data_IF_077160000542
#
_entry.id   IF_077160000542
#
_cell.length_a   1.000
_cell.length_b   1.000
_cell.length_c   1.000
_cell.angle_alpha   90.00
_cell.angle_beta   90.00
_cell.angle_gamma   90.00
#
_symmetry.space_group_name_H-M   'P 1'
#
loop_
_entity.id
_entity.type
_entity.pdbx_description
1 polymer ?
#
# COMPACT_ATOMS: atom_id res chain seq x y z
N UNK A 1 -14.55 -10.60 -8.34
CA UNK A 1 -14.32 -10.65 -10.64
C UNK A 1 -13.02 -10.28 -10.54
N UNK A 2 -12.82 -11.55 -12.16
CA UNK A 2 -11.80 -11.43 -12.72
C UNK A 2 -11.86 -10.01 -13.75
N UNK A 3 -10.20 -9.60 -14.16
CA UNK A 3 -10.42 -9.25 -15.48
C UNK A 3 -10.65 -9.51 -16.63
N UNK A 4 -11.01 -10.68 -17.00
CA UNK A 4 -12.27 -11.29 -17.96
C UNK A 4 -13.42 -10.93 -18.02
N UNK A 5 -14.21 -11.72 -16.61
CA UNK A 5 -15.47 -10.70 -16.59
C UNK A 5 -15.47 -9.24 -16.56
N UNK A 6 -14.92 -8.31 -16.43
CA UNK A 6 -15.10 -7.19 -16.70
C UNK A 6 -14.87 -6.70 -18.24
N UNK A 7 -14.15 -7.58 -18.98
CA UNK A 7 -14.20 -6.95 -20.58
C UNK A 7 -15.88 -7.65 -21.24
N UNK A 8 -16.20 -8.56 -20.84
CA UNK A 8 -17.59 -9.20 -21.11
C UNK A 8 -18.54 -8.30 -20.70
N UNK A 9 -18.51 -7.28 -19.51
CA UNK A 9 -19.85 -6.40 -19.26
C UNK A 9 -20.35 -5.52 -19.36
N UNK A 10 -21.32 -5.29 -20.02
CA UNK A 10 -22.44 -4.52 -20.80
C UNK A 10 -21.93 -2.75 -20.54
N UNK A 11 -21.83 -2.36 -21.81
CA UNK A 11 -20.82 -1.00 -22.13
C UNK A 11 -21.68 -0.51 -20.86
N UNK A 12 -21.34 0.15 -20.15
CA UNK A 12 -21.48 1.28 -19.12
C UNK A 12 -21.34 2.40 -19.17
N UNK A 13 -21.78 3.14 -19.14
CA UNK A 13 -21.91 4.40 -20.02
C UNK A 13 -20.75 5.22 -19.39
N UNK A 14 -19.55 5.93 -20.55
CA UNK A 14 -18.79 6.81 -19.31
C UNK A 14 -19.41 8.01 -18.90
N UNK A 15 -18.67 7.93 -17.48
CA UNK A 15 -19.16 8.85 -16.61
C UNK A 15 -17.89 9.48 -15.58
N UNK A 16 -18.15 10.47 -15.30
CA UNK A 16 -17.16 11.44 -14.64
C UNK A 16 -17.13 11.05 -12.93
N UNK A 17 -18.09 10.13 -12.78
CA UNK A 17 -17.78 9.79 -11.02
C UNK A 17 -18.68 8.58 -11.41
N UNK A 18 -18.69 7.48 -10.40
CA UNK A 18 -18.70 6.00 -9.94
C UNK A 18 -19.32 5.94 -8.15
N UNK A 19 -20.47 5.39 -8.38
CA UNK A 19 -20.57 5.13 -7.16
C UNK A 19 -19.58 3.81 -6.65
N UNK A 20 -19.62 3.85 -5.31
CA UNK A 20 -18.80 3.14 -4.70
C UNK A 20 -19.32 1.67 -4.77
N UNK A 21 -18.81 0.85 -5.24
CA UNK A 21 -18.65 -0.44 -5.56
C UNK A 21 -19.10 -0.59 -6.91
N UNK A 22 -19.16 0.51 -8.04
CA UNK A 22 -19.11 0.38 -9.55
C UNK A 22 -17.97 0.26 -10.22
N UNK A 23 -17.68 -0.14 -10.93
CA UNK A 23 -16.64 -0.67 -11.46
C UNK A 23 -16.65 -0.21 -13.10
N UNK A 24 -16.15 1.56 -13.38
CA UNK A 24 -16.06 1.68 -15.06
C UNK A 24 -15.67 0.87 -15.65
N UNK A 25 -15.24 1.51 -17.01
CA UNK A 25 -14.96 0.63 -18.39
C UNK A 25 -13.31 0.45 -17.67
N UNK A 26 -13.11 -0.64 -18.62
CA UNK A 26 -11.52 -0.44 -18.37
C UNK A 26 -10.64 0.00 -19.22
N UNK A 27 -9.77 0.81 -18.49
CA UNK A 27 -9.08 2.17 -19.08
C UNK A 27 -9.74 3.12 -18.97
N UNK A 28 -11.13 3.21 -18.90
CA UNK A 28 -11.52 4.71 -18.77
C UNK A 28 -11.20 5.18 -16.99
N UNK A 29 -10.79 6.26 -17.13
CA UNK A 29 -10.40 7.22 -16.11
C UNK A 29 -11.46 8.31 -15.24
N UNK A 30 -12.43 7.91 -14.68
CA UNK A 30 -13.31 9.29 -14.43
C UNK A 30 -12.60 10.52 -13.98
N UNK A 31 -13.52 11.92 -14.09
CA UNK A 31 -12.94 13.10 -13.73
C UNK A 31 -12.62 13.18 -12.13
N UNK A 32 -13.50 12.09 -11.61
CA UNK A 32 -13.47 12.59 -10.03
C UNK A 32 -13.80 11.07 -9.06
N UNK A 33 -13.31 10.54 -8.25
CA UNK A 33 -13.08 9.70 -7.30
C UNK A 33 -14.04 9.72 -5.61
N UNK A 34 -14.31 8.96 -5.34
CA UNK A 34 -14.62 8.65 -4.18
C UNK A 34 -13.32 7.97 -2.81
N UNK A 35 -13.05 9.11 -1.88
CA UNK A 35 -11.81 8.22 -1.07
C UNK A 35 -12.52 8.83 0.08
N UNK A 36 -11.33 7.94 1.10
CA UNK A 36 -11.48 8.21 2.60
C UNK A 36 -10.44 9.40 2.75
N UNK A 37 -11.02 10.42 3.11
CA UNK A 37 -10.30 12.33 2.86
C UNK A 37 -9.77 12.03 4.40
N UNK A 38 -8.33 12.43 5.03
CA UNK A 38 -8.33 13.52 6.00
C UNK A 38 -8.02 14.84 5.71
N UNK A 39 -8.56 15.75 6.52
CA UNK A 39 -7.61 17.20 5.75
C UNK A 39 -6.94 17.67 7.47
N UNK A 40 -6.31 18.42 7.68
CA UNK A 40 -5.76 18.97 8.69
C UNK A 40 -6.34 19.78 9.98
N UNK A 41 -7.17 20.02 9.62
CA UNK A 41 -8.29 20.52 10.50
C UNK A 41 -9.34 19.76 11.49
N UNK A 42 -9.22 18.27 10.78
CA UNK A 42 -10.11 16.89 11.25
C UNK A 42 -8.62 15.80 12.03
N UNK A 43 -7.83 16.06 12.05
CA UNK A 43 -6.90 15.73 12.94
C UNK A 43 -7.49 14.99 14.28
N UNK A 44 -7.64 13.45 14.37
CA UNK A 44 -8.56 12.94 15.58
C UNK A 44 -8.45 11.75 15.35
N UNK A 45 -9.19 10.75 16.47
CA UNK A 45 -9.74 9.54 15.97
C UNK A 45 -9.90 8.85 14.41
N UNK A 46 -9.51 8.00 13.78
CA UNK A 46 -10.14 7.88 12.29
C UNK A 46 -11.42 7.47 12.26
N UNK A 47 -12.03 7.29 12.93
CA UNK A 47 -13.47 7.14 12.74
C UNK A 47 -14.29 8.24 12.30
N UNK A 48 -13.55 9.63 13.03
CA UNK A 48 -14.05 11.05 12.97
C UNK A 48 -12.90 11.82 11.85
N UNK A 49 -11.54 11.45 11.47
CA UNK A 49 -10.93 12.23 10.73
C UNK A 49 -10.85 12.06 9.27
N UNK A 50 -11.33 10.75 9.27
CA UNK A 50 -11.47 10.18 7.62
C UNK A 50 -12.69 10.03 7.04
N UNK A 51 -13.04 10.95 6.14
CA UNK A 51 -14.69 10.74 6.01
C UNK A 51 -14.52 10.69 4.28
N UNK A 52 -15.78 10.26 4.10
CA UNK A 52 -15.60 9.90 2.08
C UNK A 52 -16.16 11.43 1.75
N UNK A 53 -15.46 11.52 0.75
CA UNK A 53 -15.37 12.80 -0.45
C UNK A 53 -15.48 12.31 -1.60
N UNK A 54 -15.55 13.07 -2.46
CA UNK A 54 -15.63 12.94 -3.97
C UNK A 54 -14.55 14.02 -4.22
N UNK A 55 -13.56 13.57 -4.38
CA UNK A 55 -12.57 14.33 -5.17
C UNK A 55 -12.12 13.93 -6.31
N UNK A 56 -10.92 15.11 -7.28
CA UNK A 56 -10.37 14.71 -7.96
C UNK A 56 -9.33 13.39 -8.39
N UNK A 57 -9.59 12.68 -9.32
CA UNK A 57 -8.58 11.18 -10.02
C UNK A 57 -7.57 12.33 -10.02
N UNK A 58 -6.55 10.96 -9.47
CA UNK A 58 -5.04 11.77 -9.61
C UNK A 58 -4.73 11.56 -10.94
N UNK A 59 -4.02 12.60 -11.32
CA UNK A 59 -3.65 12.92 -12.61
C UNK A 59 -2.02 12.05 -12.79
N UNK A 60 -1.42 11.20 -13.76
CA UNK A 60 -0.35 10.50 -13.61
C UNK A 60 0.53 10.97 -14.48
N UNK A 61 1.69 10.94 -13.99
CA UNK A 61 3.13 11.27 -14.20
C UNK A 61 3.86 10.18 -15.54
N UNK A 62 4.89 10.30 -16.65
CA UNK A 62 5.17 9.71 -17.35
C UNK A 62 5.45 8.38 -16.91
N UNK A 63 6.16 8.36 -15.17
CA UNK A 63 6.47 6.72 -15.19
C UNK A 63 5.82 6.63 -14.19
N UNK A 64 4.01 7.14 -13.51
CA UNK A 64 3.39 6.66 -13.10
C UNK A 64 2.14 5.62 -13.65
N UNK A 65 1.73 4.82 -12.59
CA UNK A 65 0.38 4.32 -13.38
C UNK A 65 -0.65 4.66 -11.86
N UNK A 66 -1.60 4.71 -12.78
CA UNK A 66 -3.48 4.75 -11.86
C UNK A 66 -3.75 3.35 -12.27
N UNK A 67 -3.67 3.17 -10.55
CA UNK A 67 -3.99 1.83 -10.29
C UNK A 67 -5.57 2.01 -9.86
N UNK A 68 -6.99 1.12 -9.98
CA UNK A 68 -8.32 0.91 -9.53
C UNK A 68 -8.13 -0.17 -8.63
N UNK A 69 -8.12 0.36 -6.66
CA UNK A 69 -8.48 -0.33 -5.96
C UNK A 69 -8.94 -1.25 -5.89
N UNK A 70 -8.85 -2.12 -5.53
CA UNK A 70 -9.82 -3.76 -5.52
C UNK A 70 -10.35 -4.00 -4.17
N UNK A 71 -8.79 -3.55 -3.02
CA UNK A 71 -8.78 -3.80 -1.86
C UNK A 71 -7.16 -2.95 -0.87
N UNK A 72 -7.85 -2.36 0.04
CA UNK A 72 -6.63 -1.38 0.69
C UNK A 72 -6.55 -2.33 1.87
N UNK A 73 -5.01 -2.70 1.88
CA UNK A 73 -4.92 -2.90 3.69
C UNK A 73 -4.59 -1.90 4.17
N UNK A 74 -4.89 -2.08 5.95
CA UNK A 74 -5.04 -1.51 6.96
C UNK A 74 -3.48 -2.01 8.03
N UNK A 75 -2.92 -0.52 7.70
CA UNK A 75 -2.00 -0.39 8.63
C UNK A 75 -2.16 0.56 9.70
N UNK A 76 -1.31 0.48 11.31
CA UNK A 76 -1.15 1.33 11.91
C UNK A 76 -0.76 2.53 11.32
N UNK A 77 -0.45 2.68 10.28
CA UNK A 77 0.31 4.14 9.92
C UNK A 77 -0.82 5.31 9.63
N UNK A 78 -2.30 4.52 9.20
CA UNK A 78 -3.33 5.11 8.22
C UNK A 78 -3.51 5.93 10.08
N UNK A 79 -3.87 5.23 11.10
CA UNK A 79 -3.98 5.58 12.33
C UNK A 79 -3.48 6.56 12.34
N UNK A 80 -2.40 6.67 12.26
CA UNK A 80 -1.16 7.77 12.94
C UNK A 80 -1.74 9.33 11.81
N UNK A 81 -1.99 8.58 10.84
CA UNK A 81 -2.32 9.56 9.66
C UNK A 81 -3.71 10.43 9.92
N UNK A 82 -4.67 9.71 10.27
CA UNK A 82 -5.50 10.32 10.85
C UNK A 82 -5.76 11.32 12.44
N UNK A 83 -5.04 10.51 13.15
CA UNK A 83 -4.28 11.28 14.44
C UNK A 83 -3.63 12.47 14.13
N UNK A 84 -2.90 12.61 13.00
CA UNK A 84 -1.94 13.74 12.86
C UNK A 84 -0.33 13.93 13.24
N UNK A 85 0.04 12.51 14.10
CA UNK A 85 0.94 12.50 15.38
C UNK A 85 1.30 10.76 14.51
N UNK A 86 2.64 10.89 15.14
CA UNK A 86 3.59 12.00 16.08
C UNK A 86 4.05 12.89 14.56
N UNK A 87 3.83 12.78 13.17
CA UNK A 87 4.07 13.94 12.27
C UNK A 87 2.76 13.77 11.48
N UNK A 88 2.53 14.69 11.01
CA UNK A 88 0.99 15.18 10.55
C UNK A 88 1.76 14.73 9.01
N UNK A 89 0.75 13.67 7.98
CA UNK A 89 1.07 13.95 6.48
C UNK A 89 0.93 15.32 5.42
N UNK A 90 0.29 16.01 6.52
CA UNK A 90 -0.12 17.56 5.87
C UNK A 90 1.15 18.74 5.88
N UNK A 91 2.19 18.12 6.99
CA UNK A 91 3.50 19.11 6.92
C UNK A 91 4.49 18.77 6.13
N UNK A 92 4.51 17.06 5.30
CA UNK A 92 5.18 16.51 5.12
C UNK A 92 4.95 16.88 3.43
N UNK A 93 3.61 16.35 2.66
CA UNK A 93 3.10 16.77 1.32
C UNK A 93 2.71 17.68 0.71
N UNK A 94 2.62 18.59 2.12
CA UNK A 94 1.72 20.10 1.64
C UNK A 94 0.84 19.60 0.89
N UNK A 95 -0.39 19.14 0.56
CA UNK A 95 -1.64 18.57 0.09
C UNK A 95 -2.55 19.28 0.97
N UNK A 96 -3.85 19.73 0.69
CA UNK A 96 -4.92 20.37 1.39
C UNK A 96 -6.15 18.62 1.47
N UNK A 97 -5.42 17.65 0.92
CA UNK A 97 -6.21 16.58 1.41
C UNK A 97 -5.20 15.53 1.51
N UNK A 98 -5.32 14.56 2.66
CA UNK A 98 -4.40 13.19 2.43
C UNK A 98 -5.51 11.99 2.38
N UNK A 99 -5.03 11.29 1.45
CA UNK A 99 -5.61 9.66 1.46
C UNK A 99 -4.62 8.88 2.10
N UNK A 100 -5.22 7.96 3.05
CA UNK A 100 -3.85 7.07 3.30
C UNK A 100 -4.22 5.60 3.07
N UNK A 101 -3.53 5.04 3.62
CA UNK A 101 -3.76 3.15 3.28
C UNK A 101 -2.20 3.25 2.00
N UNK A 102 -1.03 2.33 2.93
CA UNK A 102 -0.12 2.06 2.28
C UNK A 102 0.44 0.81 1.51
N UNK A 103 -1.15 0.02 1.67
CA UNK A 103 -1.28 -1.26 1.10
C UNK A 103 -2.26 -1.30 0.00
N UNK A 104 -2.13 -2.31 -0.89
CA UNK A 104 -3.13 -2.03 -2.01
C UNK A 104 -2.86 -3.26 -2.62
N UNK A 105 -4.08 -4.13 -3.34
CA UNK A 105 -4.04 -4.75 -4.47
C UNK A 105 -5.01 -3.96 -5.60
N UNK A 106 -5.04 -4.26 -6.74
CA UNK A 106 -5.82 -3.50 -7.74
C UNK A 106 -5.43 -4.12 -9.20
N UNK A 107 -6.04 -3.20 -10.14
CA UNK A 107 -6.23 -3.63 -11.89
C UNK A 107 -5.11 -2.23 -12.40
N UNK A 108 -4.27 -2.48 -12.98
CA UNK A 108 -3.84 -1.27 -13.73
C UNK A 108 -4.83 -0.83 -14.65
N UNK A 109 -5.03 0.79 -14.38
CA UNK A 109 -6.40 1.46 -15.20
C UNK A 109 -5.52 2.96 -16.18
N UNK A 110 -4.78 2.82 -15.96
CA UNK A 110 -4.14 3.57 -16.78
C UNK A 110 -2.26 4.16 -16.93
N UNK A 111 -1.76 3.96 -17.74
CA UNK A 111 -0.50 3.99 -17.31
C UNK A 111 0.38 5.33 -18.05
N UNK A 112 1.38 5.92 -17.82
CA UNK A 112 2.29 6.77 -17.93
C UNK A 112 3.31 6.38 -19.52
N UNK A 113 3.54 7.22 -20.02
CA UNK A 113 4.34 7.36 -21.72
C UNK A 113 5.45 6.67 -21.05
N UNK A 114 6.27 6.43 -20.27
CA UNK A 114 7.59 5.79 -19.86
C UNK A 114 7.01 4.12 -19.32
N UNK A 115 6.10 4.00 -19.17
CA UNK A 115 5.81 2.68 -18.05
C UNK A 115 5.82 1.92 -19.55
N UNK A 116 6.70 0.42 -19.25
CA UNK A 116 6.74 -0.74 -20.08
C UNK A 116 6.43 -1.77 -19.44
N UNK A 117 6.84 -1.86 -18.59
CA UNK A 117 6.79 -3.29 -17.63
C UNK A 117 4.49 -3.20 -17.44
N UNK A 118 4.06 -2.61 -17.42
CA UNK A 118 2.95 -2.54 -17.12
C UNK A 118 1.67 -2.11 -18.12
N UNK A 119 0.57 -2.75 -18.42
CA UNK A 119 -0.56 -2.47 -19.27
C UNK A 119 -1.54 -1.91 -18.47
N UNK A 120 -2.52 -1.62 -18.95
CA UNK A 120 -4.32 -1.72 -18.69
C UNK A 120 -4.56 -3.27 -18.49
N UNK A 121 -5.45 -2.85 -17.29
CA UNK A 121 -5.66 -4.84 -16.99
C UNK A 121 -4.84 -5.50 -16.10
N UNK A 122 -3.71 -5.15 -15.93
CA UNK A 122 -2.97 -5.97 -15.01
C UNK A 122 -3.30 -6.26 -13.59
N UNK A 123 -3.22 -7.27 -13.20
CA UNK A 123 -3.96 -7.66 -11.72
C UNK A 123 -2.53 -7.32 -10.93
N UNK A 124 -2.37 -6.03 -9.69
CA UNK A 124 -1.01 -5.76 -9.26
C UNK A 124 -1.41 -5.94 -7.98
N UNK A 125 -0.32 -5.81 -6.95
CA UNK A 125 0.00 -5.24 -6.05
C UNK A 125 0.70 -4.17 -5.44
N UNK A 126 0.65 -2.80 -4.21
CA UNK A 126 1.91 -2.43 -4.24
C UNK A 126 2.61 -2.35 -3.12
N UNK A 127 4.01 -2.05 -3.13
CA UNK A 127 4.78 -1.72 -2.48
C UNK A 127 4.64 -0.55 -2.11
N UNK A 128 4.99 0.04 -0.71
CA UNK A 128 4.49 1.55 0.11
C UNK A 128 5.66 2.19 -0.14
N UNK A 129 7.59 1.67 -0.15
CA UNK A 129 8.51 2.53 -0.61
C UNK A 129 8.31 3.53 -1.91
N UNK A 130 8.49 4.66 -2.11
CA UNK A 130 9.14 5.39 -3.00
C UNK A 130 9.92 5.79 -3.12
N UNK A 131 10.16 6.31 -4.17
CA UNK A 131 12.38 7.31 -4.09
C UNK A 131 11.95 7.65 -5.99
N UNK A 132 13.04 8.76 -5.49
CA UNK A 132 13.24 9.23 -7.27
C UNK A 132 14.23 8.22 -8.41
N UNK A 133 15.17 7.30 -7.63
CA UNK A 133 15.47 6.20 -8.27
C UNK A 133 17.06 6.75 -8.66
N UNK A 134 17.28 7.79 -8.10
CA UNK A 134 18.85 8.82 -8.44
C UNK A 134 19.91 8.56 -7.97
N UNK A 135 19.69 8.00 -6.48
CA UNK A 135 20.90 7.90 -5.71
C UNK A 135 21.39 6.19 -5.63
N UNK A 136 22.65 6.42 -4.44
CA UNK A 136 23.26 4.81 -4.61
C UNK A 136 22.12 4.43 -3.69
N UNK A 137 21.62 4.59 -2.82
CA UNK A 137 20.42 3.69 -1.92
C UNK A 137 19.81 2.87 -3.38
N UNK A 138 19.01 3.73 -3.81
CA UNK A 138 17.76 3.49 -5.04
C UNK A 138 18.19 2.47 -5.93
N UNK A 139 19.64 2.83 -6.27
CA UNK A 139 20.88 1.77 -7.49
C UNK A 139 21.46 0.44 -6.75
N UNK A 140 20.81 -0.40 -5.35
CA UNK A 140 21.67 -1.45 -5.52
C UNK A 140 21.95 -1.44 -3.66
N UNK A 141 21.85 -0.30 -3.19
CA UNK A 141 21.69 -0.05 -1.80
C UNK A 141 21.00 -0.76 -1.08
N UNK A 142 20.03 -0.32 -0.08
CA UNK A 142 18.77 0.19 1.08
C UNK A 142 18.08 1.37 0.44
N UNK A 143 16.87 1.15 -0.65
CA UNK A 143 16.15 2.25 -0.78
C UNK A 143 15.60 3.16 0.49
N UNK A 144 15.57 2.50 1.21
CA UNK A 144 14.62 2.91 2.61
C UNK A 144 15.81 3.88 3.44
N UNK A 145 17.04 3.93 2.70
CA UNK A 145 18.09 4.92 3.37
C UNK A 145 18.08 6.05 2.53
N UNK A 146 17.79 5.85 1.11
CA UNK A 146 17.27 7.29 0.81
C UNK A 146 16.62 8.21 1.00
N UNK A 147 17.44 9.54 0.42
CA UNK A 147 17.35 10.65 1.05
C UNK A 147 15.94 11.08 0.89
N UNK A 148 15.98 10.70 -1.11
CA UNK A 148 14.01 10.78 -1.92
C UNK A 148 13.04 9.53 -0.94
N UNK A 149 13.20 8.95 -0.33
CA UNK A 149 12.62 8.40 0.00
C UNK A 149 11.17 8.81 1.05
N UNK A 150 9.73 8.17 0.46
CA UNK A 150 8.88 8.47 0.74
C UNK A 150 7.71 7.20 1.23
N UNK A 151 7.59 7.06 2.66
CA UNK A 151 5.95 5.88 2.21
C UNK A 151 4.66 6.33 1.69
N UNK A 152 4.67 5.66 0.80
CA UNK A 152 3.59 6.07 0.36
C UNK A 152 2.61 6.23 1.15
N UNK A 153 1.20 6.91 0.92
CA UNK A 153 0.06 6.66 1.60
C UNK A 153 0.40 7.11 3.17
N UNK A 154 1.46 7.89 3.45
CA UNK A 154 2.09 8.14 4.65
C UNK A 154 2.52 9.21 4.17
N UNK A 155 3.20 9.76 3.62
CA UNK A 155 4.28 10.74 3.05
C UNK A 155 3.78 11.67 2.16
N UNK A 156 3.04 10.68 1.11
CA UNK A 156 2.08 11.13 -0.22
C UNK A 156 0.90 11.03 0.14
N UNK A 157 0.49 11.69 -0.63
CA UNK A 157 -1.69 12.31 -0.43
C UNK A 157 -2.16 11.45 -0.81
N UNK A 158 -1.85 10.17 -1.89
CA UNK A 158 -2.79 9.73 -2.88
C UNK A 158 -2.74 7.78 -2.71
N UNK A 159 -3.01 7.54 -1.29
CA UNK A 159 -2.73 6.45 -0.90
C UNK A 159 -4.02 5.33 -1.37
N UNK A 160 -4.09 4.34 -0.57
CA UNK A 160 -5.05 3.36 -1.15
C UNK A 160 -6.22 3.54 -1.02
N UNK A 161 -7.11 4.47 0.13
CA UNK A 161 -8.49 4.31 0.71
C UNK A 161 -8.97 5.17 -0.28
N UNK A 162 -9.40 4.63 -1.23
CA UNK A 162 -9.90 5.56 -2.54
C UNK A 162 -9.71 4.73 -3.54
N UNK A 163 -11.35 5.05 -4.66
CA UNK A 163 -11.16 3.96 -5.89
C UNK A 163 -9.84 3.72 -6.77
N UNK A 164 -8.91 4.94 -6.54
CA UNK A 164 -8.19 4.66 -7.69
C UNK A 164 -6.73 5.52 -6.74
N UNK A 165 -5.63 4.73 -7.01
CA UNK A 165 -4.21 4.97 -6.22
C UNK A 165 -3.61 5.65 -7.82
N UNK A 166 -2.48 6.05 -6.99
CA UNK A 166 -1.33 6.77 -8.04
C UNK A 166 0.31 6.56 -7.59
N UNK A 167 0.69 5.78 -8.33
CA UNK A 167 2.29 5.02 -7.80
C UNK A 167 2.72 5.18 -9.03
N UNK A 168 4.47 4.65 -8.53
CA UNK A 168 5.36 4.96 -9.09
C UNK A 168 5.16 3.43 -9.87
N UNK A 169 5.54 3.25 -10.87
CA UNK A 169 5.26 1.78 -11.83
C UNK A 169 6.41 0.51 -11.37
N UNK A 170 7.25 1.49 -10.40
CA UNK A 170 8.44 0.60 -10.08
C UNK A 170 7.95 -0.16 -8.61
N UNK A 171 7.00 0.32 -8.02
CA UNK A 171 6.35 -0.11 -6.70
C UNK A 171 5.11 -1.35 -7.22
N UNK A 172 4.89 -1.69 -8.28
CA UNK A 172 4.28 -2.69 -8.32
C UNK A 172 4.93 -3.80 -8.78
N UNK A 173 3.76 -5.28 -8.17
CA UNK A 173 4.90 -6.48 -8.23
C UNK A 173 2.53 -7.28 -8.60
N UNK A 174 3.29 -8.32 -9.41
CA UNK A 174 2.16 -8.97 -9.93
C UNK A 174 1.53 -9.58 -8.56
N UNK A 175 0.24 -9.35 -8.70
CA UNK A 175 -0.82 -10.65 -8.05
C UNK A 175 -0.67 -11.62 -8.04
N UNK A 176 0.06 -12.54 -6.87
CA UNK A 176 -0.26 -13.95 -6.74
C UNK A 176 -1.99 -14.04 -7.29
N UNK A 177 -1.90 -15.26 -8.30
CA UNK A 177 -2.81 -15.26 -8.78
C UNK A 177 -3.74 -16.54 -7.75
N UNK A 178 -3.15 -16.70 -6.73
CA UNK A 178 -3.93 -17.99 -5.74
C UNK A 178 -4.61 -17.21 -4.80
N UNK A 179 -4.03 -15.99 -4.34
CA UNK A 179 -4.63 -14.87 -3.60
C UNK A 179 -6.01 -13.99 -3.72
N UNK A 180 -6.59 -13.74 -3.09
CA UNK A 180 -8.21 -13.34 -3.02
C UNK A 180 -7.30 -11.45 -3.06
N UNK A 181 -8.09 -10.57 -3.44
CA UNK A 181 -7.58 -9.30 -3.60
C UNK A 181 -7.63 -9.00 -2.18
N UNK A 182 -8.11 -8.93 -1.02
CA UNK A 182 -7.95 -8.68 0.23
C UNK A 182 -6.44 -9.44 0.66
N UNK A 183 -6.63 -10.50 0.10
CA UNK A 183 -5.47 -11.61 0.73
C UNK A 183 -4.15 -10.80 0.27
N UNK A 184 -3.96 -10.48 -0.99
CA UNK A 184 -3.40 -9.99 -1.76
C UNK A 184 -3.05 -8.47 -1.24
N UNK A 185 -3.94 -7.36 -0.70
CA UNK A 185 -3.73 -6.14 0.01
C UNK A 185 -2.97 -6.23 1.35
N UNK A 186 -2.92 -7.23 2.13
CA UNK A 186 -2.67 -7.32 3.61
C UNK A 186 -1.40 -7.20 3.71
N UNK A 187 -0.33 -7.71 3.35
CA UNK A 187 0.89 -8.04 3.41
C UNK A 187 1.88 -7.40 3.16
N UNK A 188 1.95 -6.53 2.28
CA UNK A 188 3.36 -6.17 1.34
C UNK A 188 4.10 -5.11 1.88
N UNK A 189 3.23 -4.69 3.10
CA UNK A 189 4.00 -3.24 3.89
C UNK A 189 4.89 -4.31 5.06
N UNK A 190 3.87 -5.13 5.52
CA UNK A 190 4.68 -5.71 6.79
C UNK A 190 5.55 -7.13 6.61
N UNK A 191 5.27 -7.85 5.72
CA UNK A 191 6.20 -8.69 5.06
C UNK A 191 7.92 -7.96 4.51
N UNK A 192 7.53 -7.02 3.65
CA UNK A 192 8.79 -6.25 3.21
C UNK A 192 9.17 -6.27 4.41
N UNK A 193 8.98 -4.98 5.37
CA UNK A 193 9.34 -4.48 6.91
C UNK A 193 10.12 -6.07 7.51
N UNK A 194 9.41 -7.15 8.02
CA UNK A 194 10.03 -8.05 8.56
C UNK A 194 10.78 -8.86 7.54
N UNK A 195 10.74 -9.11 6.37
CA UNK A 195 12.41 -9.57 5.56
C UNK A 195 13.04 -8.79 5.63
N UNK A 196 13.13 -7.70 5.38
CA UNK A 196 14.35 -6.50 5.84
C UNK A 196 14.91 -6.63 7.07
N UNK A 197 14.30 -6.24 7.87
CA UNK A 197 14.69 -6.75 9.21
C UNK A 197 15.22 -8.02 9.56
N UNK A 198 15.05 -9.14 9.11
CA UNK A 198 15.61 -10.56 9.54
C UNK A 198 16.47 -10.62 8.22
N UNK A 199 16.65 -10.21 7.13
CA UNK A 199 18.03 -10.34 6.03
C UNK A 199 18.45 -9.09 5.28
N UNK A 200 18.05 -8.19 5.79
CA UNK A 200 18.58 -6.75 5.03
C UNK A 200 19.71 -6.58 5.72
N UNK A 201 20.16 -6.73 6.55
CA UNK A 201 21.15 -5.56 7.28
C UNK A 201 23.06 -7.06 7.59
N UNK A 202 22.91 -7.40 6.24
CA UNK A 202 24.13 -8.18 6.50
C UNK A 202 25.88 -7.56 7.56
N UNK A 203 25.88 -8.24 8.26
CA UNK A 203 26.09 -9.60 8.45
C UNK A 203 25.16 -10.05 9.46
N UNK A 204 24.40 -9.55 10.05
CA UNK A 204 22.85 -9.83 11.36
C UNK A 204 22.24 -10.26 10.24
N UNK A 205 22.32 -11.33 9.57
CA UNK A 205 21.22 -12.12 8.82
C UNK A 205 20.97 -13.31 9.80
N UNK A 206 19.36 -13.51 9.67
CA UNK A 206 19.00 -14.87 9.87
C UNK A 206 19.29 -15.82 9.57
N UNK A 207 19.79 -16.50 10.35
CA UNK A 207 20.56 -17.93 9.51
C UNK A 207 19.74 -19.55 10.43
N UNK A 208 19.58 -20.72 9.37
CA UNK A 208 18.76 -22.34 10.04
C UNK A 208 19.81 -22.32 11.24
N UNK A 209 19.20 -22.48 12.44
CA UNK A 209 19.35 -22.76 13.59
C UNK A 209 19.78 -21.53 14.68
N UNK A 210 19.52 -20.28 14.09
CA UNK A 210 19.05 -19.72 15.34
C UNK A 210 17.64 -19.30 15.80
N UNK A 211 17.80 -18.80 16.97
CA UNK A 211 17.17 -18.66 17.88
C UNK A 211 16.58 -17.09 17.86
N UNK A 212 15.29 -16.83 17.34
CA UNK A 212 15.12 -15.38 17.05
C UNK A 212 13.83 -15.27 18.22
N UNK A 213 13.88 -14.24 18.89
CA UNK A 213 12.61 -13.59 19.77
C UNK A 213 11.63 -12.42 18.86
N UNK A 214 10.80 -13.47 18.96
CA UNK A 214 9.85 -11.90 17.82
C UNK A 214 8.88 -11.79 19.38
N UNK A 215 8.92 -10.40 19.45
CA UNK A 215 7.90 -9.54 19.97
C UNK A 215 7.04 -9.25 19.59
N UNK A 216 5.72 -9.57 20.28
CA UNK A 216 4.33 -8.87 19.46
C UNK A 216 4.00 -9.63 18.01
N UNK A 217 4.17 -11.10 18.33
CA UNK A 217 4.58 -12.68 17.25
C UNK A 217 3.03 -12.39 16.65
N UNK A 218 1.77 -11.66 17.21
CA UNK A 218 0.87 -11.99 16.99
C UNK A 218 0.14 -10.95 15.97
N UNK A 219 0.85 -9.66 16.02
CA UNK A 219 1.10 -8.51 15.04
C UNK A 219 1.27 -8.33 13.99
N UNK A 220 0.96 -7.77 12.86
CA UNK A 220 0.51 -7.50 11.93
C UNK A 220 2.42 -7.76 10.99
N UNK A 221 3.58 -7.28 11.98
CA UNK A 221 5.21 -7.72 11.50
C UNK A 221 5.25 -8.93 12.13
N UNK A 222 5.39 -9.07 13.19
CA UNK A 222 5.08 -10.55 14.14
C UNK A 222 5.16 -11.80 13.58
N UNK A 223 3.87 -12.24 12.94
CA UNK A 223 3.03 -12.88 12.15
C UNK A 223 4.29 -13.33 10.87
N UNK A 224 4.67 -12.37 10.13
CA UNK A 224 5.33 -12.10 8.89
C UNK A 224 6.59 -13.01 9.47
N UNK A 225 7.12 -12.06 10.84
CA UNK A 225 8.69 -12.72 11.23
C UNK A 225 8.55 -14.20 11.66
N UNK A 226 7.48 -14.81 12.54
CA UNK A 226 7.69 -15.98 12.41
C UNK A 226 7.78 -16.59 11.22
N UNK A 227 7.09 -16.82 10.33
CA UNK A 227 6.75 -17.16 9.13
C UNK A 227 7.98 -18.01 8.60
N UNK A 228 8.72 -15.76 8.28
CA UNK A 228 9.96 -16.13 7.58
C UNK A 228 11.12 -16.94 8.61
N UNK A 229 10.89 -16.53 9.77
CA UNK A 229 12.17 -17.45 10.46
C UNK A 229 11.89 -19.26 10.09
N UNK A 230 10.67 -19.63 10.19
CA UNK A 230 10.56 -20.79 10.12
C UNK A 230 11.09 -21.23 8.74
N UNK A 231 10.75 -20.54 7.53
CA UNK A 231 11.06 -20.83 6.34
C UNK A 231 12.59 -20.95 5.75
N UNK A 232 13.02 -20.17 6.97
CA UNK A 232 14.79 -20.13 6.68
C UNK A 232 15.36 -21.16 7.45
N UNK A 233 14.54 -22.06 8.78
CA UNK A 233 15.33 -22.99 9.46
C UNK A 233 15.57 -22.52 10.48
N UNK A 234 15.15 -21.47 10.75
CA UNK A 234 15.47 -20.88 12.25
C UNK A 234 14.17 -20.88 13.25
N UNK A 235 14.52 -20.97 14.96
CA UNK A 235 13.58 -21.03 15.66
C UNK A 235 12.94 -19.67 16.20
N UNK A 236 11.71 -19.48 15.99
CA UNK A 236 11.20 -18.74 16.27
C UNK A 236 10.20 -18.63 17.96
N UNK A 237 10.71 -17.86 18.23
CA UNK A 237 10.12 -18.12 19.29
C UNK A 237 9.34 -17.19 19.75
N UNK A 238 7.77 -16.67 19.86
CA UNK A 238 6.73 -15.69 19.72
C UNK A 238 6.33 -15.35 21.47
N UNK A 239 6.63 -13.77 21.50
CA UNK A 239 5.92 -13.11 22.48
C UNK A 239 4.54 -12.50 22.19
N UNK A 240 3.24 -12.85 23.03
CA UNK A 240 2.34 -12.50 22.81
C UNK A 240 1.44 -12.03 24.28
N UNK A 241 0.34 -10.90 24.14
CA UNK A 241 -0.25 -10.79 25.50
C UNK A 241 -1.17 -11.51 25.32
N UNK A 242 -1.45 -11.77 26.72
CA UNK A 242 -2.63 -12.65 26.86
C UNK A 242 -4.20 -12.62 26.48
N UNK A 243 -4.21 -11.63 25.88
CA UNK A 243 -5.47 -11.05 25.02
C UNK A 243 -5.29 -11.25 23.46
N UNK A 244 -4.99 -12.23 23.28
CA UNK A 244 -5.03 -12.86 21.69
C UNK A 244 -6.23 -12.09 20.55
N UNK A 245 -6.01 -10.67 19.74
CA UNK A 245 -7.12 -10.72 19.00
C UNK A 245 -7.62 -9.24 19.21
N UNK A 246 -6.94 -8.45 20.34
CA UNK A 246 -7.26 -7.25 20.62
C UNK A 246 -6.23 -6.40 19.92
N UNK A 247 -6.51 -5.13 19.14
CA UNK A 247 -5.90 -4.34 18.41
C UNK A 247 -5.20 -4.02 20.13
N UNK A 248 -3.61 -3.39 20.06
CA UNK A 248 -3.08 -2.99 21.15
C UNK A 248 -2.79 -1.23 20.40
N UNK A 249 -4.17 -0.75 21.07
CA UNK A 249 -3.61 0.69 20.85
C UNK A 249 -3.14 1.62 21.57
#
# INVERSE_FOLDING_TARGET
MSVAQLATSVTTPAKDLYEIGEIPPLGHVPARMHAWVIRKERHGPPETSMQIEVVPTWPIGEDDVLVHVMAGGVNYNGVWAGLGQPISPHDVHKSPIHIAGSDASGIVWAVGAKVKRWKVGDEVIVHCNQDDGDDEECNGGDPLLSPSQRIWGYETPDGSFAQFCRVQSRQLMLKPKHLTWEEAASYTLTLATAYRMLFGHAPHTVKPGDNVLVWGASGGLGVFGVQLCAASGANAIGIISDEIGRAHV
#
